data_IF_057726893262
#
_entry.id   IF_057726893262
#
_cell.length_a   1.000
_cell.length_b   1.000
_cell.length_c   1.000
_cell.angle_alpha   90.00
_cell.angle_beta   90.00
_cell.angle_gamma   90.00
#
_symmetry.space_group_name_H-M   'P 1'
#
loop_
_entity.id
_entity.type
_entity.pdbx_description
1 polymer ?
#
# COMPACT_ATOMS: atom_id res chain seq x y z
N UNK A 1 -17.13 10.59 12.96
CA UNK A 1 -16.66 9.39 12.78
C UNK A 1 -15.16 9.46 13.22
N UNK A 2 -14.23 9.58 13.93
CA UNK A 2 -13.43 9.78 14.06
C UNK A 2 -12.14 8.95 13.70
N UNK A 3 -11.49 8.41 11.84
CA UNK A 3 -11.76 7.15 11.94
C UNK A 3 -10.10 6.48 12.29
N UNK A 4 -9.91 5.74 13.55
CA UNK A 4 -8.75 5.53 14.52
C UNK A 4 -7.92 4.20 12.85
N UNK A 5 -6.72 4.83 12.61
CA UNK A 5 -5.94 3.69 12.32
C UNK A 5 -4.46 3.21 12.45
N UNK A 6 -3.86 4.16 13.18
CA UNK A 6 -2.62 3.11 14.08
C UNK A 6 -3.46 3.30 15.35
N UNK A 7 -3.97 3.63 16.22
CA UNK A 7 -4.20 3.81 17.56
C UNK A 7 -4.52 2.74 17.93
N UNK A 8 -4.65 1.59 18.02
CA UNK A 8 -4.81 0.52 18.76
C UNK A 8 -3.68 -0.18 19.01
N UNK A 9 -2.72 -0.19 17.88
CA UNK A 9 -1.45 -0.66 17.86
C UNK A 9 -0.82 0.47 19.27
N UNK A 10 -0.62 1.53 19.02
CA UNK A 10 0.03 2.77 19.24
C UNK A 10 -0.34 1.91 20.99
N UNK A 11 -2.06 2.14 21.52
CA UNK A 11 -2.74 2.07 22.46
C UNK A 11 -1.70 0.39 23.13
N UNK A 12 -1.81 -0.55 22.21
CA UNK A 12 -0.92 -1.44 22.91
C UNK A 12 0.26 -1.72 23.02
N UNK A 13 1.42 -0.74 22.53
CA UNK A 13 2.59 -0.04 23.09
C UNK A 13 3.08 0.16 23.66
N UNK A 14 1.96 1.30 24.13
CA UNK A 14 2.26 2.37 24.97
C UNK A 14 2.13 1.13 26.65
N UNK A 15 1.53 0.27 26.71
CA UNK A 15 2.00 -0.23 28.15
C UNK A 15 3.03 -1.03 28.38
N UNK A 16 3.94 -1.28 27.58
CA UNK A 16 5.23 -1.23 27.90
C UNK A 16 6.01 -0.02 27.69
N UNK A 17 6.68 0.53 28.68
CA UNK A 17 6.91 2.09 29.78
C UNK A 17 8.38 2.37 28.72
N UNK A 18 8.99 1.13 27.86
CA UNK A 18 9.92 1.40 26.94
C UNK A 18 9.61 2.06 25.73
N UNK A 19 7.95 2.08 25.22
CA UNK A 19 7.50 2.66 24.09
C UNK A 19 6.85 4.14 24.54
N UNK A 20 7.40 5.37 24.14
CA UNK A 20 7.00 6.64 24.24
C UNK A 20 6.73 7.11 23.65
N UNK A 21 5.78 7.69 23.27
CA UNK A 21 5.41 8.17 21.77
C UNK A 21 5.95 9.79 21.47
N UNK A 22 6.36 10.20 20.26
CA UNK A 22 7.49 10.92 20.02
C UNK A 22 8.61 10.82 20.73
N UNK A 23 9.22 9.60 21.26
CA UNK A 23 10.22 9.44 21.20
C UNK A 23 11.08 8.27 21.07
N UNK A 24 10.25 7.11 21.68
CA UNK A 24 11.06 5.67 20.81
C UNK A 24 9.99 5.05 20.28
N UNK A 25 8.84 5.68 20.07
CA UNK A 25 7.83 5.17 18.73
C UNK A 25 7.53 6.59 18.41
N UNK A 26 7.91 6.31 17.00
CA UNK A 26 7.84 7.73 16.03
C UNK A 26 6.53 7.30 15.00
N UNK A 27 6.13 8.44 14.34
CA UNK A 27 5.18 8.40 13.41
C UNK A 27 6.23 9.50 11.79
N UNK A 28 5.71 8.73 11.23
CA UNK A 28 6.51 9.27 9.91
C UNK A 28 5.84 9.85 8.54
N UNK A 29 4.82 10.56 8.76
CA UNK A 29 3.78 10.86 7.85
C UNK A 29 4.62 11.75 6.71
N UNK A 30 3.96 11.53 5.23
CA UNK A 30 4.27 12.23 4.20
C UNK A 30 3.07 12.50 3.29
N UNK A 31 3.20 13.31 2.34
CA UNK A 31 2.61 13.60 1.22
C UNK A 31 2.00 12.60 0.41
N UNK A 32 0.96 11.68 0.63
CA UNK A 32 0.35 10.36 0.30
C UNK A 32 0.06 10.72 -1.15
N UNK A 33 -0.24 12.18 -1.27
CA UNK A 33 -1.00 12.26 -2.74
C UNK A 33 0.00 11.78 -4.10
N UNK A 34 1.40 11.88 -3.53
CA UNK A 34 2.54 11.93 -4.17
C UNK A 34 3.60 10.53 -4.20
N UNK A 35 4.09 10.24 -5.52
CA UNK A 35 4.88 9.03 -5.32
C UNK A 35 6.23 9.69 -4.69
N UNK A 36 7.13 8.36 -4.43
CA UNK A 36 8.42 8.69 -3.76
C UNK A 36 9.64 9.98 -4.56
N UNK A 37 9.13 9.73 -5.77
CA UNK A 37 10.45 11.14 -6.73
C UNK A 37 10.14 12.52 -6.29
N UNK A 38 8.63 12.32 -5.41
CA UNK A 38 8.69 13.71 -4.84
C UNK A 38 8.40 14.35 -3.46
N UNK A 39 8.57 13.20 -2.93
CA UNK A 39 9.02 13.25 -1.19
C UNK A 39 10.03 13.25 -1.04
N UNK A 40 11.22 13.78 -1.46
CA UNK A 40 12.57 13.77 -1.21
C UNK A 40 13.39 14.23 0.08
N UNK A 41 12.50 15.29 0.79
CA UNK A 41 12.68 16.08 2.14
C UNK A 41 11.93 15.29 3.14
N UNK A 42 11.11 14.21 2.62
CA UNK A 42 10.76 12.65 3.64
C UNK A 42 11.68 12.11 4.17
N UNK A 43 12.60 11.99 2.79
CA UNK A 43 13.37 10.94 2.90
C UNK A 43 14.76 11.10 3.66
N UNK A 44 14.87 12.42 3.82
CA UNK A 44 16.36 13.19 4.56
C UNK A 44 14.98 13.03 6.02
N UNK A 45 14.15 13.76 6.22
CA UNK A 45 14.02 13.60 7.76
C UNK A 45 13.39 12.49 8.12
N UNK A 46 13.63 11.63 7.52
CA UNK A 46 12.73 9.95 7.92
C UNK A 46 14.38 9.30 8.07
N UNK A 47 15.73 9.22 7.70
CA UNK A 47 17.07 9.15 8.09
C UNK A 47 17.45 10.18 9.59
N UNK A 48 16.96 11.10 9.41
CA UNK A 48 17.28 11.74 10.78
C UNK A 48 16.51 11.30 11.75
N UNK A 49 15.32 11.36 11.69
CA UNK A 49 14.06 10.44 12.65
C UNK A 49 14.47 9.27 12.64
N UNK A 50 15.23 8.38 12.14
CA UNK A 50 15.64 7.20 12.35
C UNK A 50 16.83 6.89 13.49
N UNK A 51 17.92 7.56 13.23
CA UNK A 51 19.04 7.92 13.48
C UNK A 51 18.82 8.73 15.17
N UNK A 52 18.07 9.61 15.48
CA UNK A 52 17.48 10.03 16.58
C UNK A 52 16.84 9.09 17.42
N UNK A 53 15.75 8.44 16.99
CA UNK A 53 15.00 7.50 17.48
C UNK A 53 16.00 6.15 18.06
N UNK A 54 17.01 5.78 17.46
CA UNK A 54 18.29 5.10 18.03
C UNK A 54 18.88 5.21 19.00
N UNK A 55 19.36 6.85 19.06
CA UNK A 55 19.69 7.46 20.40
C UNK A 55 19.12 7.37 21.21
N UNK A 56 17.51 7.70 21.44
CA UNK A 56 16.80 7.87 22.51
C UNK A 56 16.27 6.69 22.76
N UNK A 57 16.56 5.72 21.74
CA UNK A 57 16.43 4.40 22.83
C UNK A 57 17.46 3.65 22.94
N UNK A 58 18.44 4.06 23.49
CA UNK A 58 19.80 3.89 23.81
C UNK A 58 20.83 2.38 22.99
N UNK A 59 20.60 3.34 21.85
CA UNK A 59 21.29 2.37 20.77
C UNK A 59 20.78 1.05 20.49
N UNK A 60 19.55 1.19 20.83
CA UNK A 60 18.50 -0.19 19.73
C UNK A 60 18.47 0.14 18.99
N UNK A 61 18.39 -0.51 17.98
CA UNK A 61 17.79 -0.66 16.06
C UNK A 61 16.57 -0.67 16.58
N UNK A 62 15.81 0.40 15.26
CA UNK A 62 14.39 0.49 15.02
C UNK A 62 14.01 -0.70 13.98
N UNK A 63 12.62 -0.83 14.32
CA UNK A 63 11.39 -1.56 14.02
C UNK A 63 11.04 -0.64 12.73
N UNK A 64 11.18 -0.87 11.41
CA UNK A 64 10.03 -0.20 10.91
C UNK A 64 8.86 -0.63 9.88
N UNK A 65 7.63 -0.13 10.35
CA UNK A 65 6.83 -0.72 10.08
C UNK A 65 5.55 0.22 9.50
N UNK A 66 5.88 -0.17 7.91
CA UNK A 66 5.01 0.71 7.06
C UNK A 66 3.41 0.06 6.68
N UNK A 67 2.76 0.56 6.35
CA UNK A 67 1.44 -0.28 6.05
C UNK A 67 0.70 0.39 4.28
N UNK A 68 0.13 -0.50 3.86
CA UNK A 68 -0.02 -0.17 2.28
C UNK A 68 0.95 0.33 1.28
N UNK A 69 0.87 1.55 0.71
CA UNK A 69 1.76 2.10 0.17
C UNK A 69 3.15 2.73 0.95
N UNK A 70 3.09 2.92 1.92
CA UNK A 70 4.17 2.90 2.50
C UNK A 70 5.14 1.83 2.85
N UNK A 71 4.86 0.81 2.69
CA UNK A 71 5.37 -0.02 2.27
C UNK A 71 6.38 0.09 0.99
N UNK A 72 6.18 0.80 0.03
CA UNK A 72 6.77 0.93 -1.51
C UNK A 72 7.99 1.96 -1.39
N UNK A 73 7.34 2.75 -0.34
CA UNK A 73 7.67 4.08 0.19
C UNK A 73 8.93 3.59 1.11
N UNK A 74 8.61 2.59 1.79
CA UNK A 74 10.43 2.01 2.80
C UNK A 74 11.13 1.03 1.99
N UNK A 75 10.75 0.52 1.31
CA UNK A 75 11.59 -0.18 -0.11
C UNK A 75 12.47 1.11 -0.83
N UNK A 76 11.56 2.03 -1.64
CA UNK A 76 12.39 3.06 -2.02
C UNK A 76 13.81 3.70 -1.28
N UNK A 77 13.28 3.95 0.17
CA UNK A 77 14.08 4.59 1.37
C UNK A 77 15.49 3.77 1.34
N UNK A 78 15.02 2.64 1.45
CA UNK A 78 16.21 1.09 2.42
C UNK A 78 16.87 1.03 1.10
N UNK A 79 16.78 1.02 -0.72
CA UNK A 79 17.50 1.27 -1.57
C UNK A 79 18.25 1.77 -1.67
N UNK A 80 18.21 2.95 -1.06
CA UNK A 80 19.02 4.57 -0.93
C UNK A 80 19.63 4.56 0.35
N UNK A 81 19.74 3.99 1.05
CA UNK A 81 21.02 3.90 2.27
C UNK A 81 22.16 2.35 1.74
N UNK A 82 23.04 2.66 2.43
CA UNK A 82 24.38 2.04 2.25
C UNK A 82 23.87 0.55 3.41
N UNK A 83 24.66 -0.67 3.02
CA UNK A 83 24.47 -1.48 4.02
C UNK A 83 24.70 -1.17 5.46
N UNK A 84 25.99 -0.92 5.88
CA UNK A 84 26.11 -0.68 6.88
C UNK A 84 25.05 0.37 7.69
N UNK A 85 24.83 1.42 7.44
CA UNK A 85 23.66 2.08 8.20
C UNK A 85 22.51 1.47 8.09
N UNK A 86 21.99 0.44 6.99
CA UNK A 86 21.28 -0.15 7.70
C UNK A 86 21.20 -1.18 8.25
N UNK A 87 22.28 -2.05 8.72
CA UNK A 87 22.58 -3.11 9.94
C UNK A 87 23.11 -2.48 11.21
N UNK A 88 23.43 -1.34 10.89
CA UNK A 88 23.32 -0.33 12.22
C UNK A 88 22.04 -0.04 13.03
N UNK A 89 21.21 0.37 11.98
CA UNK A 89 19.76 1.11 12.66
C UNK A 89 18.19 0.49 12.50
N UNK A 90 18.47 -0.37 11.33
CA UNK A 90 16.95 -1.16 11.20
C UNK A 90 17.19 -2.60 11.60
N UNK A 91 16.34 -3.35 13.06
CA UNK A 91 16.57 -4.24 13.86
C UNK A 91 15.78 -5.25 12.35
N UNK A 92 14.40 -4.48 12.15
CA UNK A 92 13.96 -5.69 10.75
C UNK A 92 12.82 -4.73 10.52
N UNK A 93 12.31 -4.75 9.23
CA UNK A 93 11.49 -4.70 8.74
C UNK A 93 9.72 -5.49 8.48
N UNK A 94 8.66 -4.72 8.86
CA UNK A 94 7.64 -5.48 8.92
C UNK A 94 6.68 -5.10 7.95
N UNK A 95 6.48 -5.02 6.82
CA UNK A 95 5.23 -5.03 5.54
C UNK A 95 4.12 -5.17 6.33
N UNK A 96 2.90 -4.24 6.22
CA UNK A 96 1.70 -4.32 6.91
C UNK A 96 0.70 -4.37 5.42
N UNK A 97 0.07 -5.13 4.90
CA UNK A 97 -1.05 -5.37 3.47
C UNK A 97 -0.17 -4.69 2.74
N UNK A 98 1.16 -4.79 2.14
CA UNK A 98 1.87 -4.28 0.63
C UNK A 98 1.59 -4.51 0.06
N UNK A 99 0.96 -3.87 -0.98
CA UNK A 99 0.95 -3.67 -2.71
C UNK A 99 2.04 -4.21 -3.45
N UNK A 100 2.83 -4.74 -3.11
CA UNK A 100 4.09 -5.48 -3.44
C UNK A 100 3.57 -4.97 -5.20
N UNK A 101 2.76 -5.38 -6.08
CA UNK A 101 2.99 -5.38 -7.16
C UNK A 101 1.96 -4.34 -7.59
N UNK A 102 0.79 -3.21 -6.90
CA UNK A 102 0.19 -2.55 -6.69
C UNK A 102 -1.82 -3.35 -6.47
N UNK A 103 -2.33 -3.03 -7.21
CA UNK A 103 -4.26 -2.78 -6.84
C UNK A 103 -4.74 -2.76 -7.97
N UNK A 104 -6.06 -2.92 -8.67
CA UNK A 104 -6.64 -3.02 -9.57
C UNK A 104 -7.71 -2.08 -8.66
N UNK A 105 -7.96 -2.05 -7.98
CA UNK A 105 -8.42 -0.57 -7.56
C UNK A 105 -8.21 0.98 -7.87
N UNK A 106 -6.80 0.58 -8.04
CA UNK A 106 -6.65 1.88 -8.51
C UNK A 106 -6.99 2.58 -9.78
N UNK A 107 -6.73 1.52 -10.69
CA UNK A 107 -7.43 1.49 -12.44
C UNK A 107 -8.93 1.87 -12.46
N UNK A 108 -10.10 1.01 -11.31
CA UNK A 108 -10.80 1.67 -11.28
C UNK A 108 -11.48 3.23 -10.78
N UNK A 109 -10.52 3.40 -9.70
CA UNK A 109 -10.35 5.02 -9.35
C UNK A 109 -10.35 6.19 -10.48
N UNK A 110 -8.89 5.54 -11.49
CA UNK A 110 -8.94 7.02 -12.16
C UNK A 110 -9.42 6.57 -13.78
N UNK A 111 -10.40 5.66 -13.78
CA UNK A 111 -11.85 5.23 -14.69
C UNK A 111 -12.69 6.01 -13.97
N UNK A 112 -13.08 5.50 -13.00
CA UNK A 112 -14.76 5.77 -12.52
C UNK A 112 -14.58 6.45 -11.22
N UNK A 113 -13.49 6.80 -10.61
CA UNK A 113 -13.47 7.50 -9.27
C UNK A 113 -14.09 6.49 -8.09
N UNK A 114 -13.58 7.14 -6.90
CA UNK A 114 -13.98 6.45 -5.73
C UNK A 114 -15.02 7.53 -5.01
N UNK A 115 -15.53 7.00 -3.79
CA UNK A 115 -16.51 7.42 -3.03
C UNK A 115 -16.18 7.62 -1.53
N UNK A 116 -14.54 6.73 -1.74
CA UNK A 116 -14.52 6.94 -0.39
C UNK A 116 -15.02 6.30 0.73
N UNK A 117 -16.17 5.61 0.69
CA UNK A 117 -17.28 4.71 2.17
C UNK A 117 -17.41 6.26 1.72
N UNK A 118 -17.83 7.25 1.31
CA UNK A 118 -19.13 7.95 1.87
C UNK A 118 -20.13 8.28 0.78
N UNK A 119 -21.16 7.28 1.74
CA UNK A 119 -22.67 7.11 1.27
C UNK A 119 -23.24 8.72 0.73
N UNK A 120 -23.95 9.04 -0.33
CA UNK A 120 -24.17 9.84 -0.73
C UNK A 120 -23.41 10.43 -1.76
N UNK A 121 -22.40 10.65 -2.10
CA UNK A 121 -21.27 11.12 -3.05
C UNK A 121 -21.24 10.16 -4.07
N UNK A 122 -21.57 10.95 -5.61
CA UNK A 122 -20.92 9.88 -6.46
C UNK A 122 -19.51 9.47 -6.68
N UNK A 123 -19.06 8.53 -7.05
CA UNK A 123 -17.38 8.20 -7.27
C UNK A 123 -16.91 9.40 -7.96
N UNK A 124 -17.70 9.46 -9.31
CA UNK A 124 -17.29 10.40 -10.36
C UNK A 124 -16.93 12.32 -9.98
N UNK A 125 -17.54 12.39 -8.51
CA UNK A 125 -17.24 13.32 -7.94
C UNK A 125 -15.96 13.53 -7.35
N UNK A 126 -15.18 12.92 -6.96
CA UNK A 126 -13.66 12.58 -6.63
C UNK A 126 -13.07 12.56 -7.66
N UNK A 127 -13.43 12.21 -8.37
CA UNK A 127 -12.14 11.58 -9.62
C UNK A 127 -11.48 12.61 -10.24
N UNK A 128 -11.76 13.86 -10.57
CA UNK A 128 -11.05 15.01 -10.71
C UNK A 128 -9.73 15.22 -9.91
N UNK A 129 -10.14 14.81 -8.35
CA UNK A 129 -9.14 15.19 -6.69
C UNK A 129 -8.20 13.93 -6.96
N UNK A 130 -9.04 12.43 -7.16
CA UNK A 130 -7.73 11.71 -7.00
C UNK A 130 -7.19 11.69 -8.49
N UNK A 131 -7.68 11.60 -9.55
CA UNK A 131 -6.72 11.89 -10.98
C UNK A 131 -5.71 12.73 -10.60
N UNK A 132 -5.54 13.89 -9.82
CA UNK A 132 -4.49 14.59 -9.68
C UNK A 132 -3.61 14.09 -8.54
N UNK A 133 -3.33 12.86 -7.88
CA UNK A 133 -2.66 12.19 -6.81
C UNK A 133 -1.89 11.27 -7.87
N UNK A 134 -0.62 11.49 -8.35
CA UNK A 134 0.52 10.73 -8.57
C UNK A 134 0.64 9.09 -7.97
N UNK A 135 0.32 9.01 -6.77
CA UNK A 135 0.35 8.36 -5.52
C UNK A 135 -0.98 6.93 -6.40
N UNK A 136 -1.63 7.56 -6.98
CA UNK A 136 -2.54 6.34 -7.59
C UNK A 136 -1.97 5.55 -8.75
N UNK A 137 -1.26 5.96 -9.85
CA UNK A 137 -1.02 5.49 -10.74
C UNK A 137 0.56 4.98 -10.34
N UNK A 138 1.10 5.03 -9.34
CA UNK A 138 2.34 4.60 -8.91
C UNK A 138 1.80 3.19 -8.38
N UNK A 139 0.63 2.98 -8.34
CA UNK A 139 0.18 1.58 -7.53
C UNK A 139 -0.79 1.11 -8.37
N UNK A 140 -0.54 1.21 -9.92
CA UNK A 140 -0.76 0.37 -11.08
C UNK A 140 -0.50 -1.22 -10.67
N UNK A 141 -1.38 -2.00 -11.41
CA UNK A 141 -0.95 -3.43 -11.29
C UNK A 141 0.27 -3.33 -12.30
N UNK A 142 1.15 -4.49 -11.89
CA UNK A 142 2.47 -4.84 -12.16
C UNK A 142 2.41 -6.01 -13.37
N UNK A 143 2.90 -5.75 -14.96
CA UNK A 143 2.84 -6.67 -15.88
C UNK A 143 3.15 -8.21 -15.22
N UNK A 144 4.16 -8.27 -13.85
CA UNK A 144 4.74 -9.56 -13.76
C UNK A 144 3.72 -10.47 -12.92
N UNK A 145 2.28 -9.78 -12.52
CA UNK A 145 1.44 -10.29 -11.45
C UNK A 145 0.58 -10.41 -12.13
N UNK A 146 0.29 -9.19 -13.15
CA UNK A 146 -1.20 -9.36 -13.88
C UNK A 146 -0.64 -9.60 -15.54
N UNK A 147 -0.64 -10.56 -16.50
CA UNK A 147 -0.12 -10.61 -17.68
C UNK A 147 -0.58 -9.88 -18.57
N UNK A 148 -0.38 -9.34 -19.94
CA UNK A 148 -0.84 -8.78 -20.58
C UNK A 148 -2.44 -9.36 -20.95
N UNK A 149 -2.13 -11.18 -21.55
CA UNK A 149 -3.45 -12.24 -21.42
C UNK A 149 -4.27 -11.49 -20.65
N UNK A 150 -4.52 -11.21 -19.15
CA UNK A 150 -5.58 -10.82 -18.43
C UNK A 150 -6.28 -9.31 -18.45
N UNK A 151 -7.01 -8.96 -19.04
CA UNK A 151 -8.01 -8.10 -18.84
C UNK A 151 -8.29 -7.16 -17.37
N UNK A 152 -7.69 -6.24 -17.44
CA UNK A 152 -7.86 -5.88 -15.92
C UNK A 152 -9.35 -4.99 -16.01
N UNK A 153 -9.68 -4.38 -17.50
CA UNK A 153 -10.98 -3.64 -17.59
C UNK A 153 -11.29 -4.31 -18.80
N UNK A 154 -12.54 -4.83 -18.93
CA UNK A 154 -13.91 -5.15 -19.89
C UNK A 154 -14.44 -4.13 -20.09
N UNK A 155 -14.81 -4.03 -21.07
CA UNK A 155 -15.57 -3.11 -21.54
C UNK A 155 -16.76 -3.74 -23.25
N UNK A 156 -17.76 -3.11 -23.41
CA UNK A 156 -17.85 -3.80 -24.76
C UNK A 156 -17.26 -4.01 -25.88
N UNK A 157 -16.70 -2.68 -26.11
CA UNK A 157 -15.84 -2.55 -27.23
C UNK A 157 -14.32 -2.81 -27.20
N UNK A 158 -13.12 -2.69 -25.75
CA UNK A 158 -12.31 -3.09 -26.06
C UNK A 158 -12.05 -3.09 -24.00
N UNK A 159 -11.13 -4.36 -24.27
CA UNK A 159 -10.44 -4.71 -23.26
C UNK A 159 -9.13 -4.48 -22.74
N UNK A 160 -8.81 -3.57 -21.62
CA UNK A 160 -7.47 -3.15 -21.35
C UNK A 160 -6.42 -4.26 -20.44
N UNK A 161 -5.06 -4.50 -20.72
CA UNK A 161 -4.71 -5.29 -19.57
C UNK A 161 -3.31 -4.18 -19.01
N UNK A 162 -2.63 -4.75 -18.12
CA UNK A 162 -1.56 -3.95 -17.90
C UNK A 162 -0.64 -3.39 -18.71
N UNK A 163 -0.73 -3.86 -20.09
CA UNK A 163 -0.15 -3.79 -20.98
C UNK A 163 -0.36 -2.50 -22.06
N UNK A 164 -1.98 -2.29 -21.90
CA UNK A 164 -3.06 -0.53 -22.40
C UNK A 164 -2.70 0.20 -21.61
N UNK A 165 -2.22 0.23 -20.84
CA UNK A 165 -2.22 1.70 -20.02
C UNK A 165 -2.32 3.15 -20.91
N UNK A 166 -1.17 3.55 -22.06
CA UNK A 166 -1.31 4.17 -22.81
C UNK A 166 -2.63 4.78 -23.01
N UNK A 167 -3.37 3.39 -23.94
CA UNK A 167 -4.70 3.45 -24.61
C UNK A 167 -5.55 3.61 -23.74
N UNK A 168 -5.56 2.79 -22.51
CA UNK A 168 -6.75 3.12 -21.44
C UNK A 168 -6.63 5.02 -20.92
N UNK A 169 -5.46 5.81 -20.53
CA UNK A 169 -5.46 6.97 -20.24
C UNK A 169 -6.07 7.79 -21.80
N UNK A 170 -5.39 7.52 -22.73
CA UNK A 170 -6.44 8.42 -23.88
C UNK A 170 -7.94 7.84 -24.14
N UNK A 171 -8.64 6.63 -24.10
CA UNK A 171 -10.13 5.97 -24.05
C UNK A 171 -10.84 7.10 -22.69
N UNK A 172 -10.33 7.12 -22.01
CA UNK A 172 -10.39 7.46 -20.57
C UNK A 172 -10.70 9.59 -20.83
N UNK A 173 -9.96 10.14 -21.56
CA UNK A 173 -9.32 11.52 -21.70
C UNK A 173 -8.75 12.02 -20.19
N UNK A 174 -7.66 11.22 -20.39
CA UNK A 174 -7.16 11.71 -19.03
C UNK A 174 -5.51 11.27 -19.41
N UNK A 175 -4.49 11.42 -20.43
CA UNK A 175 -3.36 11.37 -20.81
C UNK A 175 -2.28 11.84 -19.75
N UNK A 176 -2.69 12.61 -19.07
CA UNK A 176 -1.61 13.33 -18.26
C UNK A 176 -1.35 12.20 -16.84
N UNK A 177 -2.57 11.17 -16.53
CA UNK A 177 -2.25 9.87 -15.66
C UNK A 177 -1.22 9.34 -15.99
N UNK A 178 -1.34 8.97 -17.97
CA UNK A 178 -0.20 7.89 -18.36
C UNK A 178 0.98 8.61 -18.24
N UNK A 179 1.22 9.98 -18.40
CA UNK A 179 2.50 10.67 -18.11
C UNK A 179 3.15 10.68 -16.30
N UNK A 180 2.15 10.46 -15.41
CA UNK A 180 2.48 9.90 -14.27
C UNK A 180 2.69 8.76 -13.86
N UNK A 181 2.35 7.79 -14.45
CA UNK A 181 2.75 6.70 -14.44
C UNK A 181 4.16 6.14 -14.81
N UNK A 182 4.10 6.82 -16.50
CA UNK A 182 5.63 6.56 -16.68
C UNK A 182 6.33 7.70 -15.57
N UNK A 183 6.34 8.50 -15.36
CA UNK A 183 7.10 9.16 -14.37
C UNK A 183 7.53 8.04 -12.77
N UNK A 184 6.46 7.32 -12.80
CA UNK A 184 6.07 6.37 -11.31
C UNK A 184 6.58 4.95 -11.36
N UNK A 185 5.94 4.15 -11.99
CA UNK A 185 6.01 2.73 -12.32
C UNK A 185 7.52 1.89 -12.19
N UNK A 186 8.60 2.70 -12.01
CA UNK A 186 9.75 2.23 -12.60
C UNK A 186 10.53 2.75 -11.24
N UNK A 187 10.36 3.56 -10.20
CA UNK A 187 10.47 4.26 -8.91
C UNK A 187 10.89 3.55 -8.00
N UNK A 188 10.17 2.35 -7.98
CA UNK A 188 10.31 0.71 -7.06
C UNK A 188 10.04 -0.36 -7.43
N UNK A 189 10.68 -1.04 -7.48
CA UNK A 189 10.55 -2.87 -8.13
C UNK A 189 10.06 -3.14 -6.68
N UNK A 190 8.68 -3.15 -6.34
CA UNK A 190 8.15 -3.83 -4.91
C UNK A 190 7.83 -5.50 -5.00
N UNK A 191 8.34 -6.03 -6.13
CA UNK A 191 8.55 -7.53 -6.15
C UNK A 191 10.57 -7.98 -6.06
N UNK A 192 11.30 -6.80 -5.73
CA UNK A 192 12.38 -7.30 -5.13
C UNK A 192 12.83 -7.32 -3.55
N UNK A 193 13.50 -8.05 -3.60
CA UNK A 193 13.61 -8.01 -1.72
C UNK A 193 14.85 -7.31 -1.61
N UNK A 194 14.49 -6.49 -0.89
CA UNK A 194 15.26 -5.40 0.18
C UNK A 194 16.26 -5.98 0.47
N UNK A 195 17.70 -5.41 0.46
CA UNK A 195 18.96 -5.92 0.47
C UNK A 195 19.30 -5.34 1.84
N UNK A 196 20.02 -5.90 2.87
CA UNK A 196 21.09 -5.68 4.28
C UNK A 196 20.10 -5.36 5.24
N UNK A 197 18.92 -6.30 5.69
CA UNK A 197 18.06 -6.52 6.52
C UNK A 197 17.83 -7.73 6.56
N UNK A 198 18.12 -8.14 7.91
CA UNK A 198 18.30 -9.33 8.14
C UNK A 198 17.21 -10.36 8.75
N UNK A 199 16.13 -9.25 8.91
CA UNK A 199 14.87 -9.72 9.50
C UNK A 199 13.39 -9.13 8.87
N UNK A 200 13.19 -9.66 7.61
CA UNK A 200 12.08 -9.04 7.22
C UNK A 200 11.34 -10.24 7.66
N UNK A 201 9.83 -9.61 7.75
CA UNK A 201 8.72 -9.86 8.49
C UNK A 201 7.38 -9.80 6.93
N UNK A 202 6.10 -10.48 6.16
CA UNK A 202 5.17 -10.05 5.85
C UNK A 202 3.78 -10.49 6.48
N UNK A 203 3.10 -9.43 6.34
CA UNK A 203 1.63 -9.81 7.39
C UNK A 203 0.65 -8.77 6.41
N UNK A 204 -0.21 -10.10 6.43
CA UNK A 204 -1.39 -9.36 5.05
C UNK A 204 -2.89 -10.39 5.72
N UNK A 205 -3.82 -9.52 5.13
CA UNK A 205 -5.49 -10.18 5.29
C UNK A 205 -5.38 -11.27 3.86
N UNK A 206 -6.40 -12.02 3.92
CA UNK A 206 -6.85 -12.66 3.19
C UNK A 206 -8.45 -13.27 3.35
N UNK A 207 -8.98 -13.59 2.38
CA UNK A 207 -10.52 -14.09 2.17
C UNK A 207 -11.45 -12.98 2.59
N UNK A 208 -11.26 -12.22 1.95
CA UNK A 208 -12.40 -11.01 1.40
C UNK A 208 -12.47 -10.93 -0.15
N UNK A 209 -13.57 -10.37 -0.27
CA UNK A 209 -14.14 -10.22 -1.64
C UNK A 209 -13.39 -8.80 -1.85
N UNK A 210 -12.25 -8.68 -2.99
CA UNK A 210 -11.30 -7.96 -3.37
C UNK A 210 -11.28 -7.44 -5.11
N UNK A 211 -11.45 -6.46 -5.55
CA UNK A 211 -11.33 -6.01 -6.52
C UNK A 211 -10.22 -6.70 -8.00
N UNK A 212 -10.77 -8.21 -8.73
CA UNK A 212 -9.82 -8.19 -9.61
C UNK A 212 -9.82 -8.19 -11.04
N UNK A 213 -10.80 -7.34 -11.42
CA UNK A 213 -11.33 -7.26 -12.91
C UNK A 213 -12.40 -6.18 -12.59
N UNK A 214 -12.70 -5.25 -13.61
CA UNK A 214 -13.66 -4.57 -13.64
C UNK A 214 -14.41 -4.55 -15.35
N UNK A 215 -15.79 -4.46 -15.03
CA UNK A 215 -16.76 -4.53 -16.29
C UNK A 215 -17.83 -3.26 -16.15
N UNK A 216 -17.31 -2.85 -17.72
CA UNK A 216 -18.62 -2.09 -18.20
C UNK A 216 -19.28 -2.62 -19.25
N UNK A 217 -20.95 -2.18 -19.19
CA UNK A 217 -22.38 -2.01 -19.81
C UNK A 217 -22.26 -1.53 -20.98
N UNK A 218 -22.75 -1.63 -22.12
CA UNK A 218 -23.06 -1.05 -22.95
C UNK A 218 -24.00 0.28 -22.07
N UNK A 219 -23.85 1.59 -22.50
CA UNK A 219 -24.41 2.38 -22.15
C UNK A 219 -26.56 2.16 -22.50
N UNK A 220 -27.19 3.04 -21.60
CA UNK A 220 -28.09 2.93 -21.51
C UNK A 220 -29.09 3.86 -21.65
N UNK A 221 -30.11 3.65 -21.47
CA UNK A 221 -31.21 5.69 -21.26
C UNK A 221 -30.64 6.06 -19.51
N UNK A 222 -30.25 4.77 -19.25
CA UNK A 222 -30.60 4.84 -17.20
C UNK A 222 -29.10 5.08 -17.09
N UNK A 223 -28.12 4.79 -17.65
CA UNK A 223 -26.55 4.92 -16.93
C UNK A 223 -25.76 4.85 -18.40
N UNK A 224 -24.66 6.21 -17.99
CA UNK A 224 -23.45 6.39 -18.65
C UNK A 224 -22.67 5.32 -19.38
N UNK A 225 -22.15 4.85 -20.20
CA UNK A 225 -21.07 4.01 -20.41
C UNK A 225 -19.83 4.09 -19.64
N UNK A 226 -18.54 3.38 -20.23
CA UNK A 226 -17.04 3.92 -20.10
C UNK A 226 -16.94 5.21 -20.23
N UNK A 227 -15.92 5.97 -19.48
CA UNK A 227 -15.54 5.41 -18.33
C UNK A 227 -16.54 6.10 -16.82
N UNK A 228 -17.64 7.20 -17.34
CA UNK A 228 -18.48 7.33 -16.69
C UNK A 228 -19.72 6.73 -15.88
N UNK A 229 -19.64 5.33 -15.91
CA UNK A 229 -20.41 3.88 -15.09
C UNK A 229 -19.84 4.10 -13.93
N UNK A 230 -20.68 3.48 -13.15
CA UNK A 230 -20.40 3.02 -11.95
C UNK A 230 -19.98 0.99 -12.39
N UNK A 231 -19.08 1.03 -12.55
CA UNK A 231 -18.76 -0.74 -12.82
C UNK A 231 -19.09 -1.68 -12.32
N UNK A 232 -19.83 -2.36 -12.92
CA UNK A 232 -19.86 -4.21 -12.14
C UNK A 232 -17.62 -4.45 -11.42
N UNK A 233 -17.67 -4.72 -10.26
CA UNK A 233 -16.64 -5.32 -9.87
C UNK A 233 -16.61 -6.80 -9.76
N UNK A 234 -15.80 -7.65 -10.22
CA UNK A 234 -15.66 -8.71 -10.62
C UNK A 234 -14.71 -9.04 -9.17
N UNK A 235 -15.08 -9.88 -7.91
CA UNK A 235 -14.55 -9.76 -7.49
C UNK A 235 -13.26 -11.32 -7.21
N UNK A 236 -12.28 -10.97 -6.96
CA UNK A 236 -10.89 -12.24 -6.46
C UNK A 236 -10.81 -12.09 -4.63
N UNK A 237 -9.71 -13.03 -4.54
CA UNK A 237 -9.34 -13.09 -3.01
C UNK A 237 -8.41 -11.82 -2.69
N UNK A 238 -8.56 -11.44 -1.25
CA UNK A 238 -7.23 -10.66 -0.94
C UNK A 238 -7.94 -9.93 0.55
N UNK A 239 -7.83 -8.74 0.90
CA UNK A 239 -7.64 -7.92 1.66
C UNK A 239 -8.87 -6.84 2.29
N UNK A 240 -9.90 -6.90 0.91
CA UNK A 240 -10.80 -5.70 0.45
C UNK A 240 -10.22 -4.48 -0.18
N UNK A 241 -8.88 -4.13 -0.30
CA UNK A 241 -8.68 -3.63 -1.07
C UNK A 241 -7.26 -3.59 -2.31
N UNK A 242 -6.44 -4.70 -2.01
CA UNK A 242 -5.25 -5.20 -2.36
C UNK A 242 -5.21 -6.82 -2.96
N UNK A 243 -5.59 -7.01 -4.09
CA UNK A 243 -5.37 -8.57 -4.77
C UNK A 243 -4.77 -9.18 -4.16
N UNK A 244 -5.35 -10.63 -4.16
CA UNK A 244 -3.96 -11.47 -3.17
C UNK A 244 -2.50 -11.84 -3.75
N UNK A 245 -2.71 -11.96 -5.43
CA UNK A 245 -1.79 -12.26 -6.27
C UNK A 245 -0.69 -10.95 -5.81
N UNK A 246 -0.69 -10.18 -5.50
CA UNK A 246 0.11 -8.24 -4.89
C UNK A 246 0.51 -8.69 -3.21
N UNK A 247 -0.55 -9.18 -2.46
CA UNK A 247 0.06 -9.15 -0.56
C UNK A 247 0.74 -10.20 -0.62
N UNK A 248 0.53 -11.46 -1.27
CA UNK A 248 1.62 -12.52 -0.82
C UNK A 248 2.88 -12.75 -1.27
N UNK A 249 2.92 -11.61 -3.11
CA UNK A 249 4.42 -11.83 -3.15
C UNK A 249 5.65 -11.92 -2.60
N UNK A 250 5.78 -11.18 -1.45
CA UNK A 250 6.90 -11.35 -0.35
C UNK A 250 6.70 -12.81 -0.06
N UNK A 251 6.38 -13.75 0.20
CA UNK A 251 6.50 -15.69 0.34
C UNK A 251 7.51 -16.02 -0.73
N UNK A 252 7.59 -15.53 -1.77
CA UNK A 252 8.71 -16.27 -2.91
C UNK A 252 10.40 -15.20 -2.37
N UNK A 253 10.40 -14.81 -1.76
CA UNK A 253 11.41 -14.00 -1.12
C UNK A 253 12.41 -14.89 0.48
N UNK A 254 13.48 -15.11 -0.21
CA UNK A 254 14.43 -16.05 0.77
C UNK A 254 14.02 -15.51 2.46
N UNK A 255 14.06 -16.60 3.37
CA UNK A 255 14.08 -16.34 4.64
C UNK A 255 12.79 -15.04 5.41
N UNK A 256 11.84 -14.63 4.45
CA UNK A 256 10.84 -13.84 4.79
C UNK A 256 10.05 -15.06 5.90
N UNK A 257 9.32 -14.24 7.26
CA UNK A 257 8.69 -14.25 7.84
C UNK A 257 7.38 -14.13 7.45
N UNK A 258 6.30 -15.21 7.48
CA UNK A 258 5.10 -14.98 6.68
C UNK A 258 4.19 -15.10 7.26
N UNK A 259 3.00 -13.96 7.33
CA UNK A 259 1.91 -13.79 8.38
C UNK A 259 1.07 -13.76 7.37
N UNK A 260 -0.36 -14.98 7.43
CA UNK A 260 -1.40 -14.40 7.02
C UNK A 260 -2.57 -14.73 7.64
N UNK A 261 -3.44 -13.14 7.87
CA UNK A 261 -4.46 -13.43 9.12
C UNK A 261 -5.56 -13.14 8.41
N UNK A 262 -6.52 -14.03 7.72
CA UNK A 262 -7.64 -14.63 7.27
C UNK A 262 -8.89 -13.82 7.67
N UNK A 263 -9.53 -12.33 6.63
CA UNK A 263 -10.58 -12.04 7.45
C UNK A 263 -9.95 -10.63 8.13
N UNK A 264 -8.88 -10.15 8.35
CA UNK A 264 -8.47 -9.09 8.46
C UNK A 264 -8.58 -7.92 7.11
N UNK A 265 -9.41 -7.37 7.56
CA UNK A 265 -9.57 -5.94 6.05
C UNK A 265 -8.33 -5.10 6.22
N UNK A 266 -8.14 -4.49 4.75
CA UNK A 266 -6.55 -3.63 4.38
C UNK A 266 -6.46 -2.77 5.44
N UNK A 267 -7.48 -2.01 5.69
CA UNK A 267 -7.08 -0.71 7.09
C UNK A 267 -7.40 -1.26 8.40
N UNK A 268 -8.35 -1.78 8.55
CA UNK A 268 -8.50 -2.81 10.24
C UNK A 268 -7.54 -3.38 10.66
N UNK A 269 -6.56 -4.30 9.84
CA UNK A 269 -5.63 -4.71 9.58
C UNK A 269 -4.78 -4.56 10.89
N UNK A 270 -4.56 -3.15 11.05
CA UNK A 270 -3.57 -2.40 12.20
C UNK A 270 -4.58 -2.18 13.51
N UNK A 271 -5.83 -2.82 13.60
CA UNK A 271 -6.36 -2.86 15.05
C UNK A 271 -6.93 -4.49 14.93
N UNK A 272 -6.28 -5.62 14.68
CA UNK A 272 -6.53 -6.78 14.46
C UNK A 272 -5.60 -6.89 15.62
N UNK A 273 -6.30 -8.01 16.93
CA UNK A 273 -5.19 -8.01 17.98
C UNK A 273 -4.53 -9.65 17.66
N UNK A 274 -4.14 -9.97 16.29
CA UNK A 274 -3.40 -11.24 15.81
C UNK A 274 -2.44 -10.56 15.52
N UNK A 275 -2.98 -9.15 14.34
CA UNK A 275 -1.37 -8.56 13.73
C UNK A 275 -0.78 -7.58 15.17
N UNK A 276 -1.09 -7.35 15.92
CA UNK A 276 -0.82 -6.23 17.57
C UNK A 276 -0.10 -7.61 17.89
N UNK A 277 -0.27 -8.46 17.98
CA UNK A 277 0.31 -9.78 19.15
C UNK A 277 1.62 -10.00 18.20
N UNK A 278 1.73 -10.08 16.78
CA UNK A 278 2.71 -10.41 15.85
C UNK A 278 4.08 -8.95 16.47
N UNK A 279 3.19 -8.10 15.68
CA UNK A 279 3.81 -6.84 16.39
C UNK A 279 5.18 -6.60 17.78
N UNK A 280 3.90 -7.15 19.24
CA UNK A 280 4.42 -6.53 19.91
C UNK A 280 5.68 -8.02 20.32
N UNK A 281 5.38 -9.27 19.55
CA UNK A 281 6.28 -10.11 19.34
C UNK A 281 7.68 -9.97 19.13
N UNK A 282 7.57 -9.27 18.23
CA UNK A 282 8.35 -8.79 16.70
C UNK A 282 9.76 -7.80 17.97
N UNK A 283 8.66 -6.85 18.25
CA UNK A 283 9.67 -5.58 19.58
C UNK A 283 10.15 -6.42 20.86
N UNK A 284 9.89 -7.86 21.13
CA UNK A 284 9.93 -7.75 22.11
C UNK A 284 9.60 -6.82 23.55
N UNK A 285 7.88 -6.70 23.40
CA UNK A 285 7.48 -5.58 24.14
C UNK A 285 7.49 -6.74 25.56
N UNK A 286 7.53 -5.77 26.81
CA UNK A 286 7.04 -6.53 28.09
C UNK A 286 5.94 -5.88 28.39
N UNK A 287 4.87 -6.47 27.72
CA UNK A 287 3.21 -5.98 28.38
C UNK A 287 3.30 -6.86 30.10
N UNK A 288 3.41 -5.92 30.82
CA UNK A 288 2.40 -6.23 32.13
C UNK A 288 1.24 -6.81 31.57
N UNK A 289 0.46 -7.65 31.84
CA UNK A 289 -0.83 -8.15 31.78
C UNK A 289 -1.27 -7.36 33.52
N UNK A 290 -1.65 -6.42 33.34
CA UNK A 290 -2.35 -5.73 34.05
C UNK A 290 -3.90 -5.70 34.16
#
# INVERSE_FOLDING_TARGET
MFSEYFGSLVNALRKDPFYVSNFTMRGAPYDFRKAPNENGEFFNKLKALIEETYENAKQRPVVLLPHSMGCLFAQWFLKKCDIPWKKKYIKSLVFSSCPFGGSVKTVKIEASGDNFGVFLRSPLSFRHVQRSMPSLTFLFPDSRLWPSSEPLIITPTTNYSSADYERFFKDINYTIGYQMWKDTHSLVDGLEMPTGIDDIYCIHGSHLSTTEKISYSAPSYFYSGFPDQVPLLIPGDGDGTVGIRSLEYCKNWPGIKYYILPGAEHVRILSDVRHINIILKILNANITHG
#
